data_IF_408445339227
#
_entry.id   IF_408445339227
#
_cell.length_a   1.000
_cell.length_b   1.000
_cell.length_c   1.000
_cell.angle_alpha   90.00
_cell.angle_beta   90.00
_cell.angle_gamma   90.00
#
_symmetry.space_group_name_H-M   'P 1'
#
loop_
_entity.id
_entity.type
_entity.pdbx_description
1 polymer ?
#
# COMPACT_ATOMS: atom_id res chain seq x y z
N UNK A 1 -8.27 -22.45 26.70
CA UNK A 1 -7.90 -21.86 25.48
C UNK A 1 -6.68 -22.64 24.75
N UNK A 2 -6.91 -23.14 23.68
CA UNK A 2 -5.90 -24.19 23.34
C UNK A 2 -5.46 -23.07 22.13
N UNK A 3 -3.58 -22.86 22.43
CA UNK A 3 -2.72 -21.52 22.02
C UNK A 3 -2.51 -21.95 20.42
N UNK A 4 -2.74 -23.16 19.80
CA UNK A 4 -2.33 -23.59 18.68
C UNK A 4 -3.61 -23.75 17.48
N UNK A 5 -5.02 -23.39 18.11
CA UNK A 5 -6.35 -22.83 17.34
C UNK A 5 -5.97 -21.22 16.86
N UNK A 6 -5.35 -20.34 18.31
CA UNK A 6 -5.16 -19.08 17.64
C UNK A 6 -4.50 -18.77 16.67
N UNK A 7 -3.15 -19.65 16.81
CA UNK A 7 -1.98 -19.65 15.39
C UNK A 7 -2.29 -20.37 14.39
N UNK A 8 -2.98 -20.85 14.13
CA UNK A 8 -3.90 -21.36 13.24
C UNK A 8 -4.88 -20.48 12.25
N UNK A 9 -5.91 -19.88 13.09
CA UNK A 9 -6.46 -19.17 12.48
C UNK A 9 -6.02 -17.66 12.07
N UNK A 10 -4.72 -17.41 13.34
CA UNK A 10 -3.90 -16.13 12.63
C UNK A 10 -3.19 -16.54 11.24
N UNK A 11 -3.24 -17.53 11.24
CA UNK A 11 -2.10 -17.89 9.62
C UNK A 11 -3.13 -17.04 8.50
N UNK A 12 -4.20 -18.36 8.69
CA UNK A 12 -5.34 -18.39 7.57
C UNK A 12 -5.75 -17.03 7.85
N UNK A 13 -6.04 -15.78 8.54
CA UNK A 13 -6.75 -14.31 8.39
C UNK A 13 -5.34 -13.91 7.61
N UNK A 14 -3.94 -13.91 7.45
CA UNK A 14 -2.91 -13.60 7.36
C UNK A 14 -2.89 -14.20 5.56
N UNK A 15 -3.13 -14.83 5.53
CA UNK A 15 -3.54 -15.41 3.71
C UNK A 15 -4.38 -15.32 3.48
N UNK A 16 -5.59 -15.16 3.67
CA UNK A 16 -7.05 -14.60 3.14
C UNK A 16 -6.61 -13.07 2.86
N UNK A 17 -5.81 -11.76 3.99
CA UNK A 17 -5.61 -10.91 3.56
C UNK A 17 -4.25 -10.82 2.86
N UNK A 18 -3.42 -11.34 2.11
CA UNK A 18 -3.15 -11.12 1.02
C UNK A 18 -3.38 -10.93 -0.29
N UNK A 19 -4.23 -12.56 -0.20
CA UNK A 19 -5.41 -12.96 -1.25
C UNK A 19 -6.26 -11.72 -1.94
N UNK A 20 -6.63 -11.28 -0.43
CA UNK A 20 -7.51 -10.15 -0.87
C UNK A 20 -6.71 -8.66 -1.75
N UNK A 21 -5.48 -8.59 -1.29
CA UNK A 21 -4.68 -7.55 -1.16
C UNK A 21 -4.24 -8.04 -2.93
N UNK A 22 -4.17 -8.61 -3.35
CA UNK A 22 -3.61 -8.93 -4.91
C UNK A 22 -4.65 -8.84 -5.93
N UNK A 23 -5.89 -8.83 -5.29
CA UNK A 23 -6.90 -8.47 -6.74
C UNK A 23 -6.97 -7.35 -6.55
N UNK A 24 -6.41 -6.44 -5.59
CA UNK A 24 -6.19 -4.80 -5.91
C UNK A 24 -5.50 -4.76 -6.20
N UNK A 25 -4.13 -5.16 -6.29
CA UNK A 25 -2.67 -4.95 -6.96
C UNK A 25 -2.85 -3.82 -8.27
N UNK A 26 -2.08 -3.14 -8.56
CA UNK A 26 -1.86 -1.92 -9.32
C UNK A 26 -0.69 -1.76 -10.17
N UNK A 27 -0.66 -1.98 -11.51
CA UNK A 27 0.18 -2.07 -12.69
C UNK A 27 1.12 -0.91 -11.91
N UNK A 28 2.41 -1.18 -11.75
CA UNK A 28 3.26 0.22 -11.78
C UNK A 28 5.00 -0.40 -12.39
N UNK A 29 5.02 0.12 -14.16
CA UNK A 29 6.33 0.07 -15.15
C UNK A 29 6.27 -1.76 -15.01
N UNK A 30 4.85 -1.89 -15.96
CA UNK A 30 4.88 -3.31 -16.29
C UNK A 30 4.65 -4.51 -15.09
N UNK A 31 4.55 -3.97 -13.80
CA UNK A 31 4.61 -4.89 -12.54
C UNK A 31 3.37 -5.00 -11.81
N UNK A 32 3.10 -5.93 -11.05
CA UNK A 32 1.96 -6.13 -10.16
C UNK A 32 2.25 -5.49 -8.65
N UNK A 33 2.19 -4.40 -8.22
CA UNK A 33 2.73 -4.15 -6.59
C UNK A 33 0.76 -4.18 -6.23
N UNK A 34 1.12 -4.77 -4.88
CA UNK A 34 0.05 -4.53 -3.86
C UNK A 34 0.13 -3.16 -3.36
N UNK A 35 -1.08 -2.37 -2.45
CA UNK A 35 -0.86 -1.11 -2.44
C UNK A 35 0.26 -1.14 -0.64
N UNK A 36 0.40 -2.33 -0.02
CA UNK A 36 1.28 -1.98 0.72
C UNK A 36 2.89 -1.95 0.19
N UNK A 37 3.19 -2.61 -0.84
CA UNK A 37 4.63 -2.50 -1.73
C UNK A 37 4.74 -1.53 -1.90
N UNK A 38 3.86 -0.92 -2.76
CA UNK A 38 4.19 0.51 -2.91
C UNK A 38 3.82 1.69 -2.28
N UNK A 39 3.67 1.15 -1.10
CA UNK A 39 3.48 2.26 0.39
C UNK A 39 5.10 2.24 0.68
N UNK A 40 5.82 0.87 1.38
CA UNK A 40 6.65 0.27 1.36
C UNK A 40 8.09 0.85 0.81
N UNK A 41 7.90 0.61 -0.77
CA UNK A 41 8.88 0.92 -1.41
C UNK A 41 8.82 2.52 -1.60
N UNK A 42 7.69 3.33 -1.34
CA UNK A 42 7.70 4.82 -1.47
C UNK A 42 7.86 5.87 0.28
N UNK A 43 8.43 5.08 0.67
CA UNK A 43 8.63 5.07 2.31
C UNK A 43 7.10 5.71 3.35
N UNK A 44 6.23 5.86 2.62
CA UNK A 44 4.90 6.66 3.13
C UNK A 44 3.43 5.60 4.08
N UNK A 45 2.90 6.09 4.45
CA UNK A 45 1.44 5.40 4.82
C UNK A 45 0.74 5.25 3.52
N UNK A 46 0.03 3.59 3.64
CA UNK A 46 -0.52 2.83 2.64
C UNK A 46 -1.61 4.38 2.16
N UNK A 47 -1.90 5.39 3.07
CA UNK A 47 -3.31 6.26 2.65
C UNK A 47 -2.85 7.15 1.64
N UNK A 48 -1.54 7.69 1.71
CA UNK A 48 -0.94 8.48 0.93
C UNK A 48 -0.33 7.72 -0.42
N UNK A 49 0.14 6.77 -0.17
CA UNK A 49 0.36 5.70 -1.55
C UNK A 49 -0.61 5.33 -2.18
N UNK A 50 -2.03 5.43 -1.80
CA UNK A 50 -3.18 5.45 -2.55
C UNK A 50 -3.58 6.78 -3.00
N UNK A 51 -3.47 7.78 -2.58
CA UNK A 51 -3.84 9.16 -3.07
C UNK A 51 -2.76 9.66 -4.22
N UNK A 52 -1.30 8.58 -4.11
CA UNK A 52 -0.11 9.34 -4.92
C UNK A 52 -0.60 8.51 -6.33
N UNK A 53 -1.42 7.27 -6.20
CA UNK A 53 -1.50 6.21 -7.17
C UNK A 53 -2.59 6.65 -7.89
N UNK A 54 -3.77 7.36 -7.20
CA UNK A 54 -5.12 7.94 -7.45
C UNK A 54 -5.00 9.46 -8.73
N UNK A 55 -3.85 9.89 -8.20
CA UNK A 55 -3.70 11.34 -8.44
C UNK A 55 -2.27 11.61 -9.86
N UNK A 56 -1.50 10.20 -9.96
CA UNK A 56 -0.71 9.80 -10.82
C UNK A 56 -1.03 9.72 -12.07
N UNK A 57 -0.27 10.31 -13.10
CA UNK A 57 -0.51 10.10 -14.61
C UNK A 57 -0.45 8.49 -14.77
N UNK A 58 -1.19 7.95 -15.87
CA UNK A 58 -0.96 6.51 -16.65
C UNK A 58 -0.63 6.61 -17.62
N UNK A 59 0.54 5.76 -17.83
CA UNK A 59 0.80 4.46 -17.22
C UNK A 59 1.92 4.82 -15.78
N UNK A 60 1.56 4.00 -14.49
CA UNK A 60 2.02 5.01 -13.53
C UNK A 60 3.91 4.17 -13.66
N UNK A 61 4.26 4.96 -13.25
CA UNK A 61 5.85 5.06 -12.61
C UNK A 61 6.24 5.20 -11.48
N UNK A 62 7.27 4.76 -11.21
CA UNK A 62 7.84 4.86 -9.51
C UNK A 62 8.03 6.28 -9.46
N UNK A 63 9.01 7.01 -10.28
CA UNK A 63 9.40 8.61 -11.12
C UNK A 63 7.81 9.50 -10.89
N UNK A 64 6.90 9.15 -11.29
CA UNK A 64 5.66 9.65 -10.89
C UNK A 64 4.73 9.69 -9.78
N UNK A 65 4.91 8.87 -9.45
CA UNK A 65 4.79 8.45 -7.45
C UNK A 65 5.53 8.89 -6.55
N UNK A 66 6.78 9.60 -6.83
CA UNK A 66 7.28 9.97 -6.06
C UNK A 66 7.41 11.50 -6.37
N UNK A 67 7.18 12.01 -7.84
CA UNK A 67 6.76 13.54 -8.02
C UNK A 67 5.80 13.90 -7.84
N UNK A 68 4.31 13.00 -7.29
CA UNK A 68 3.14 13.46 -6.96
C UNK A 68 2.94 13.59 -5.33
N UNK A 69 3.41 14.33 -5.04
CA UNK A 69 3.81 15.15 -3.63
C UNK A 69 2.35 15.53 -3.54
N UNK A 70 1.75 14.97 -2.28
CA UNK A 70 0.43 15.34 -1.67
C UNK A 70 0.81 17.11 -1.37
N UNK A 71 -0.05 17.57 -1.27
CA UNK A 71 0.23 19.36 -0.84
C UNK A 71 0.62 18.65 0.43
N UNK A 72 1.31 19.92 1.31
CA UNK A 72 2.16 19.61 2.14
C UNK A 72 0.61 20.20 2.72
N UNK A 73 -0.36 18.70 3.88
CA UNK A 73 -0.88 18.83 4.86
C UNK A 73 -0.40 19.32 6.12
N UNK A 74 -0.87 20.77 6.54
CA UNK A 74 -0.11 21.25 7.35
C UNK A 74 -0.61 20.91 8.88
N UNK A 75 -0.46 19.63 9.16
CA UNK A 75 -0.96 18.79 10.69
C UNK A 75 0.29 17.85 11.02
N UNK A 76 1.24 17.71 10.11
CA UNK A 76 3.01 17.12 10.86
C UNK A 76 4.21 18.33 11.43
N UNK A 77 3.09 19.12 11.74
CA UNK A 77 3.94 20.88 11.75
C UNK A 77 3.26 21.19 13.29
N UNK A 78 2.42 20.59 14.29
CA UNK A 78 2.34 20.29 15.47
C UNK A 78 3.05 19.73 16.47
N UNK A 79 3.85 19.58 16.90
CA UNK A 79 4.56 18.79 17.98
C UNK A 79 3.87 18.38 19.29
#
# INVERSE_FOLDING_TARGET
MDPTLSERHHRYRVKAGRAKAALYARVVENKRYTMRQIADELGVSMTTADTRVKRGPYPLTWESLRLARLPANKKDMQA
#
